data_IF_690764972224
#
_entry.id   IF_690764972224
#
_cell.length_a   1.000
_cell.length_b   1.000
_cell.length_c   1.000
_cell.angle_alpha   90.00
_cell.angle_beta   90.00
_cell.angle_gamma   90.00
#
_symmetry.space_group_name_H-M   'P 1'
#
loop_
_entity.id
_entity.type
_entity.pdbx_description
1 polymer ?
#
# COMPACT_ATOMS: atom_id res chain seq x y z
N UNK A 1 -5.75 1.10 -14.79
CA UNK A 1 -7.20 1.71 -13.32
C UNK A 1 -6.47 3.06 -13.77
N UNK A 2 -7.38 4.25 -13.69
CA UNK A 2 -7.04 5.34 -12.96
C UNK A 2 -7.23 5.58 -11.77
N UNK A 3 -6.96 7.25 -11.19
CA UNK A 3 -6.67 7.58 -9.94
C UNK A 3 -8.39 7.21 -9.54
N UNK A 4 -9.43 7.87 -10.00
CA UNK A 4 -10.09 7.67 -9.82
C UNK A 4 -11.42 6.19 -9.48
N UNK A 5 -10.78 5.66 -10.45
CA UNK A 5 -11.45 3.81 -9.80
C UNK A 5 -10.56 3.67 -9.04
N UNK A 6 -9.14 3.95 -8.00
CA UNK A 6 -8.96 3.49 -6.95
C UNK A 6 -9.46 4.16 -5.65
N UNK A 7 -10.27 5.08 -5.98
CA UNK A 7 -11.02 6.13 -4.71
C UNK A 7 -12.12 5.07 -4.38
N UNK A 8 -12.96 4.66 -5.91
CA UNK A 8 -14.11 3.29 -5.38
C UNK A 8 -13.47 2.15 -4.70
N UNK A 9 -12.35 1.56 -4.51
CA UNK A 9 -11.98 0.19 -4.28
C UNK A 9 -12.34 0.70 -2.92
N UNK A 10 -12.63 -1.03 -2.24
CA UNK A 10 -12.18 -1.02 -0.78
C UNK A 10 -11.41 -0.86 -0.19
N UNK A 11 -11.48 -0.47 0.83
CA UNK A 11 -9.77 -0.31 1.96
C UNK A 11 -9.52 -1.39 2.11
N UNK A 12 -9.99 -2.73 2.21
CA UNK A 12 -9.31 -3.94 3.07
C UNK A 12 -9.96 -4.60 2.07
N UNK A 13 -9.80 -5.91 1.73
CA UNK A 13 -9.67 -7.20 0.96
C UNK A 13 -10.04 -7.85 1.97
N UNK A 14 -11.51 -8.18 2.75
CA UNK A 14 -12.26 -9.18 3.51
C UNK A 14 -11.66 -10.36 3.95
N UNK A 15 -11.42 -11.29 2.42
CA UNK A 15 -11.20 -12.49 2.12
C UNK A 15 -9.80 -12.61 2.45
N UNK A 16 -8.70 -11.74 2.42
CA UNK A 16 -7.19 -11.75 2.47
C UNK A 16 -7.42 -11.64 3.87
N UNK A 17 -8.10 -10.63 4.48
CA UNK A 17 -7.89 -10.45 6.09
C UNK A 17 -8.51 -11.81 6.69
N UNK A 18 -9.66 -12.13 6.36
CA UNK A 18 -10.56 -13.30 6.80
C UNK A 18 -9.04 -14.59 6.59
N UNK A 19 -8.48 -14.68 5.86
CA UNK A 19 -7.43 -15.72 5.57
C UNK A 19 -6.08 -15.78 6.48
N UNK A 20 -5.84 -14.67 6.57
CA UNK A 20 -4.94 -13.84 7.60
C UNK A 20 -4.93 -14.03 8.91
N UNK A 21 -6.37 -13.84 9.30
CA UNK A 21 -7.12 -14.43 10.46
C UNK A 21 -7.21 -15.77 10.48
N UNK A 22 -8.06 -16.68 9.37
CA UNK A 22 -7.96 -18.01 9.73
C UNK A 22 -6.91 -18.72 9.35
N UNK A 23 -5.19 -18.28 9.20
CA UNK A 23 -4.33 -19.01 9.09
C UNK A 23 -3.61 -18.49 10.46
N UNK A 24 -4.38 -18.41 11.74
CA UNK A 24 -4.40 -18.39 13.31
C UNK A 24 -3.59 -19.03 13.83
N UNK A 25 -1.63 -19.81 13.49
CA UNK A 25 -1.28 -20.66 14.28
C UNK A 25 -0.26 -18.91 14.98
N UNK A 26 -0.53 -18.46 16.20
CA UNK A 26 -0.05 -17.31 16.61
C UNK A 26 1.14 -16.73 16.26
N UNK A 27 2.20 -16.83 15.28
CA UNK A 27 3.32 -16.32 15.49
C UNK A 27 3.16 -15.56 13.87
N UNK A 28 2.30 -16.18 12.50
CA UNK A 28 2.64 -15.46 11.14
C UNK A 28 2.09 -14.18 10.81
N UNK A 29 0.95 -13.57 11.78
CA UNK A 29 0.11 -12.29 12.00
C UNK A 29 0.85 -10.88 12.33
N UNK A 30 2.12 -11.35 13.47
CA UNK A 30 2.90 -10.76 14.19
C UNK A 30 4.39 -10.41 13.57
N UNK A 31 4.61 -11.24 13.24
CA UNK A 31 5.72 -11.37 12.15
C UNK A 31 5.62 -10.10 10.68
N UNK A 32 4.22 -10.49 10.06
CA UNK A 32 3.74 -9.65 8.79
C UNK A 32 3.95 -8.25 9.57
N UNK A 33 3.10 -7.96 10.66
CA UNK A 33 2.54 -6.78 10.98
C UNK A 33 4.10 -5.67 11.78
N UNK A 34 5.43 -7.14 12.11
CA UNK A 34 6.36 -6.34 12.44
C UNK A 34 7.28 -6.22 11.03
N UNK A 35 7.30 -6.61 10.02
CA UNK A 35 7.53 -6.16 8.51
C UNK A 35 7.27 -5.04 8.53
N UNK A 36 5.81 -4.96 8.54
CA UNK A 36 4.79 -3.83 7.81
C UNK A 36 5.11 -2.16 8.86
N UNK A 37 5.47 -2.74 10.08
CA UNK A 37 6.31 -1.59 11.04
C UNK A 37 7.43 -1.26 11.13
N UNK A 38 8.11 -2.09 10.74
CA UNK A 38 10.00 -2.03 10.73
C UNK A 38 10.26 -1.57 9.29
N UNK A 39 9.56 -2.06 7.99
CA UNK A 39 9.91 -1.75 6.65
C UNK A 39 9.23 -1.21 5.75
N UNK A 40 7.74 -1.36 5.77
CA UNK A 40 7.06 -0.82 4.83
C UNK A 40 6.19 0.46 4.87
N UNK A 41 5.78 0.84 6.28
CA UNK A 41 5.45 2.51 6.87
C UNK A 41 6.52 3.35 6.66
N UNK A 42 7.83 3.13 7.40
CA UNK A 42 8.50 4.09 6.70
C UNK A 42 9.20 4.24 5.29
N UNK A 43 9.16 3.19 4.41
CA UNK A 43 9.07 3.39 2.89
C UNK A 43 7.98 4.50 2.35
N UNK A 44 6.47 3.75 2.72
CA UNK A 44 5.57 5.06 2.66
C UNK A 44 5.46 6.09 3.02
N UNK A 45 5.80 6.29 3.90
CA UNK A 45 6.32 7.39 5.01
C UNK A 45 7.04 8.32 3.53
N UNK A 46 8.71 8.15 3.19
CA UNK A 46 9.38 8.62 2.31
C UNK A 46 8.51 8.38 0.80
N UNK A 47 7.52 8.01 0.62
CA UNK A 47 7.10 7.93 -0.71
C UNK A 47 5.99 9.34 -0.33
N UNK A 48 5.31 9.50 0.25
CA UNK A 48 4.28 10.45 0.71
C UNK A 48 4.97 11.65 0.84
N UNK A 49 6.31 11.88 1.45
CA UNK A 49 6.74 12.98 1.61
C UNK A 49 7.79 13.45 0.23
N UNK A 50 8.49 12.79 -0.40
CA UNK A 50 9.05 13.16 -0.95
C UNK A 50 9.33 12.61 -2.09
N UNK A 51 7.97 11.38 -2.80
CA UNK A 51 8.21 11.23 -4.20
C UNK A 51 8.36 12.09 -5.24
N UNK A 52 8.44 13.46 -5.55
CA UNK A 52 8.64 14.55 -6.29
C UNK A 52 10.19 14.49 -6.56
N UNK A 53 11.05 14.40 -5.81
CA UNK A 53 12.41 14.85 -5.77
C UNK A 53 13.25 13.16 -6.02
N UNK A 54 12.18 12.05 -5.54
CA UNK A 54 12.81 10.59 -6.16
C UNK A 54 13.52 10.47 -7.41
N UNK A 55 13.86 9.30 -7.63
CA UNK A 55 14.30 9.24 -9.53
C UNK A 55 13.23 8.17 -9.51
N UNK A 56 13.06 7.96 -10.81
CA UNK A 56 11.83 6.83 -11.41
C UNK A 56 12.04 5.33 -10.85
N UNK A 57 13.54 4.76 -10.68
CA UNK A 57 13.79 3.85 -10.55
C UNK A 57 13.26 3.52 -8.92
N UNK A 58 13.85 4.46 -8.18
CA UNK A 58 13.78 4.05 -6.76
C UNK A 58 11.78 4.73 -6.66
N UNK A 59 11.37 5.27 -6.78
CA UNK A 59 10.07 5.18 -6.91
C UNK A 59 9.28 4.54 -7.08
N UNK A 60 9.64 3.18 -8.26
CA UNK A 60 9.24 2.53 -9.06
C UNK A 60 9.37 1.37 -7.73
N UNK A 61 10.34 1.15 -7.24
CA UNK A 61 10.67 0.03 -6.48
C UNK A 61 10.51 -0.36 -5.40
N UNK A 62 9.96 1.04 -4.54
CA UNK A 62 9.27 1.27 -3.31
C UNK A 62 7.99 1.42 -3.36
N UNK A 63 7.38 1.70 -4.42
CA UNK A 63 5.98 1.62 -4.43
C UNK A 63 5.76 -0.05 -5.00
N UNK A 64 6.55 -0.20 -5.79
CA UNK A 64 6.36 -1.75 -6.14
C UNK A 64 6.30 -3.15 -4.95
N UNK A 65 7.32 -2.67 -4.26
CA UNK A 65 8.17 -3.08 -2.59
C UNK A 65 6.73 -3.12 -1.91
N UNK A 66 5.83 -2.11 -1.47
CA UNK A 66 4.86 -1.65 -0.77
C UNK A 66 3.53 -1.84 -0.90
N UNK A 67 3.12 -1.98 -2.53
CA UNK A 67 2.14 -2.50 -2.97
C UNK A 67 2.04 -4.16 -2.12
N UNK A 68 2.77 -4.94 -2.64
CA UNK A 68 3.16 -6.20 -2.02
C UNK A 68 2.88 -6.29 -0.77
N UNK A 69 3.69 -5.99 -0.39
CA UNK A 69 3.30 -6.00 1.64
C UNK A 69 1.85 -5.50 1.90
N UNK A 70 1.12 -4.03 1.32
CA UNK A 70 -0.35 -3.99 1.93
C UNK A 70 -0.86 -4.73 1.24
N UNK A 71 -1.07 -5.47 -0.17
CA UNK A 71 -1.94 -6.58 -0.48
C UNK A 71 -1.80 -7.54 0.47
N UNK A 72 -0.75 -8.19 0.91
CA UNK A 72 -0.26 -9.34 1.74
C UNK A 72 -1.53 -9.03 2.65
N UNK A 73 -1.78 -7.78 3.56
CA UNK A 73 -2.07 -7.29 4.50
C UNK A 73 -3.71 -7.13 4.47
N UNK A 74 -4.22 -7.85 3.15
CA UNK A 74 -5.38 -7.33 2.50
C UNK A 74 -5.74 -5.63 2.20
N UNK A 75 -4.61 -4.77 2.66
CA UNK A 75 -4.96 -3.03 2.30
C UNK A 75 -5.19 -3.30 0.67
N UNK A 76 -6.31 -3.15 0.17
CA UNK A 76 -6.00 -3.94 -1.01
C UNK A 76 -6.47 -2.34 -2.14
N UNK A 77 -6.66 -1.11 -1.27
CA UNK A 77 -7.35 0.22 -1.78
C UNK A 77 -5.76 1.16 -1.83
N UNK A 78 -4.86 0.93 -0.76
CA UNK A 78 -3.62 1.34 -0.81
C UNK A 78 -2.10 0.57 -1.90
N UNK A 79 -2.80 -0.69 -1.65
CA UNK A 79 -1.60 -1.91 -2.29
C UNK A 79 -1.82 -1.62 -3.71
N UNK A 80 -3.30 -1.43 -4.28
CA UNK A 80 -3.80 -1.14 -5.66
C UNK A 80 -3.34 0.12 -6.25
N UNK A 81 -3.41 1.33 -5.51
CA UNK A 81 -2.86 2.32 -5.78
C UNK A 81 -0.90 2.18 -6.06
N UNK A 82 -0.48 2.19 -5.36
CA UNK A 82 1.03 1.61 -4.96
C UNK A 82 1.73 0.98 -6.27
N UNK A 83 0.84 -0.57 -6.41
CA UNK A 83 0.98 -0.83 -7.72
C UNK A 83 0.86 -0.35 -9.11
N UNK A 84 -0.25 0.43 -9.05
CA UNK A 84 -0.33 1.30 -10.01
C UNK A 84 0.44 1.78 -10.85
N UNK A 85 0.95 3.13 -9.76
CA UNK A 85 1.92 3.91 -9.91
C UNK A 85 3.12 3.57 -10.26
N UNK A 86 4.01 2.16 -9.65
CA UNK A 86 4.64 1.35 -10.13
C UNK A 86 4.72 1.39 -11.34
N UNK A 87 3.54 0.91 -11.77
CA UNK A 87 3.32 0.23 -13.42
C UNK A 87 3.68 1.30 -14.21
N UNK A 88 2.84 2.37 -13.95
CA UNK A 88 2.87 4.00 -14.82
C UNK A 88 4.28 3.85 -14.88
N UNK A 89 5.33 4.33 -13.82
CA UNK A 89 6.46 5.01 -13.68
C UNK A 89 7.30 3.87 -14.92
N UNK A 90 7.04 2.62 -14.26
CA UNK A 90 8.01 1.80 -15.76
C UNK A 90 7.16 1.98 -17.23
N UNK A 91 6.05 2.15 -17.33
CA UNK A 91 5.40 2.40 -18.34
C UNK A 91 5.70 4.12 -19.24
N UNK A 92 7.05 4.54 -18.18
CA UNK A 92 7.53 6.32 -18.44
C UNK A 92 6.23 7.11 -18.28
N UNK A 93 5.30 6.68 -17.60
CA UNK A 93 4.15 7.46 -17.60
C UNK A 93 3.86 8.45 -15.81
N UNK A 94 4.88 8.66 -15.81
CA UNK A 94 5.74 9.39 -14.26
C UNK A 94 4.30 10.65 -14.05
N UNK A 95 3.98 11.07 -15.16
CA UNK A 95 3.02 12.44 -14.08
C UNK A 95 1.37 11.51 -13.79
N UNK A 96 1.01 10.35 -14.62
CA UNK A 96 -0.38 9.82 -13.61
C UNK A 96 0.35 9.35 -12.73
N UNK A 97 1.39 8.68 -12.06
CA UNK A 97 1.68 7.94 -11.39
C UNK A 97 1.95 9.09 -10.57
N UNK A 98 2.42 10.20 -10.53
CA UNK A 98 2.27 11.27 -9.18
C UNK A 98 1.20 11.82 -9.25
N UNK A 99 -0.04 11.85 -10.05
CA UNK A 99 -1.05 12.08 -9.59
C UNK A 99 -1.93 10.82 -8.91
N UNK A 100 -1.83 9.88 -8.29
CA UNK A 100 -2.01 8.85 -7.68
C UNK A 100 -1.33 9.12 -6.26
N UNK A 101 0.03 8.87 -6.10
CA UNK A 101 0.29 9.04 -5.50
C UNK A 101 0.26 10.39 -4.26
N UNK A 102 -0.08 11.40 -4.46
CA UNK A 102 -1.00 12.38 -3.94
C UNK A 102 -1.80 12.00 -2.95
N UNK A 103 -2.66 10.71 -4.00
CA UNK A 103 -3.65 10.07 -2.96
C UNK A 103 -3.48 9.33 -1.76
N UNK A 104 -2.21 8.79 -1.74
CA UNK A 104 -1.38 7.60 -0.93
C UNK A 104 -1.20 7.63 0.64
N UNK A 105 -1.49 8.75 0.86
CA UNK A 105 -1.61 9.75 2.44
C UNK A 105 -3.04 9.30 3.00
N UNK A 106 -3.75 9.61 2.26
CA UNK A 106 -5.53 9.28 2.66
C UNK A 106 -5.37 7.44 2.58
N UNK A 107 -5.20 6.76 1.31
CA UNK A 107 -5.17 5.47 1.79
C UNK A 107 -4.63 4.63 2.65
N UNK A 108 -3.55 4.93 3.02
CA UNK A 108 -2.70 4.85 4.24
C UNK A 108 -3.42 5.10 5.66
N UNK A 109 -3.94 6.40 5.75
CA UNK A 109 -4.99 6.41 6.72
C UNK A 109 -6.05 5.46 7.11
N UNK A 110 -6.79 5.06 6.20
CA UNK A 110 -7.56 4.85 5.93
C UNK A 110 -7.28 3.43 5.94
N UNK A 111 -6.60 2.40 5.87
CA UNK A 111 -6.00 1.29 6.02
C UNK A 111 -5.39 1.10 7.51
N UNK A 112 -4.59 1.79 8.23
CA UNK A 112 -4.44 2.11 9.79
C UNK A 112 -5.21 2.59 10.35
N UNK A 113 -6.30 2.73 10.02
CA UNK A 113 -7.95 2.79 10.74
C UNK A 113 -8.48 1.62 10.92
N UNK A 114 -8.53 0.87 9.73
CA UNK A 114 -9.32 -0.31 9.38
C UNK A 114 -8.56 -1.60 10.33
N UNK A 115 -7.23 -1.55 10.09
CA UNK A 115 -6.53 -2.55 11.27
C UNK A 115 -6.55 -2.58 12.74
N UNK A 116 -6.80 -1.02 13.16
CA UNK A 116 -6.96 -0.65 14.51
C UNK A 116 -8.59 -1.18 15.01
N UNK A 117 -9.45 -0.92 14.25
CA UNK A 117 -10.92 -1.38 14.26
C UNK A 117 -10.68 -2.71 14.28
N UNK A 118 -10.54 -3.98 13.46
CA UNK A 118 -10.49 -5.26 13.56
C UNK A 118 -9.97 -5.69 14.81
N UNK A 119 -8.69 -4.79 15.49
CA UNK A 119 -7.83 -5.33 16.96
C UNK A 119 -9.04 -4.99 18.25
N UNK A 120 -10.06 -4.64 17.97
CA UNK A 120 -11.16 -4.05 19.22
C UNK A 120 -12.01 -5.17 19.20
#
# INVERSE_FOLDING_TARGET
MSRESIRDEPVLDLEIVEQNEELMDEKFPDELLEDWNAVTVPTIKEIISGFKGMSDEDLRLKSHKCAGSALQLGGHQLGTALRTASHMIQAGSRSQAEEILEDVQGYYDAFDKAIQDSKK
#
